data_IF_860842742062
#
_entry.id   IF_860842742062
#
_cell.length_a   1.000
_cell.length_b   1.000
_cell.length_c   1.000
_cell.angle_alpha   90.00
_cell.angle_beta   90.00
_cell.angle_gamma   90.00
#
_symmetry.space_group_name_H-M   'P 1'
#
loop_
_entity.id
_entity.type
_entity.pdbx_description
1 polymer ?
#
# COMPACT_ATOMS: atom_id res chain seq x y z
N UNK A 1 21.55 -13.35 4.01
CA UNK A 1 21.76 -12.01 4.51
C UNK A 1 21.80 -11.17 3.33
N UNK A 2 21.24 -10.32 3.48
CA UNK A 2 20.44 -9.29 2.38
C UNK A 2 21.37 -8.31 1.93
N UNK A 3 21.82 -8.48 0.52
CA UNK A 3 22.95 -7.36 -0.01
C UNK A 3 22.21 -5.87 -0.63
N UNK A 4 23.02 -5.36 0.38
CA UNK A 4 22.34 -3.56 0.48
C UNK A 4 22.04 -3.23 -1.31
N UNK A 5 22.97 -3.32 -2.01
CA UNK A 5 22.96 -3.03 -3.49
C UNK A 5 21.49 -3.66 -3.98
N UNK A 6 21.11 -4.98 -3.91
CA UNK A 6 19.53 -5.39 -4.31
C UNK A 6 18.41 -4.77 -3.53
N UNK A 7 18.69 -4.26 -2.06
CA UNK A 7 17.85 -3.50 -1.80
C UNK A 7 18.13 -2.03 -2.40
N UNK A 8 18.49 -1.22 -2.41
CA UNK A 8 18.41 0.10 -2.96
C UNK A 8 17.59 0.22 -4.45
N UNK A 9 18.17 -1.16 -5.40
CA UNK A 9 17.59 -0.94 -6.68
C UNK A 9 16.58 -1.60 -6.70
N UNK A 10 15.79 -2.61 -5.85
CA UNK A 10 14.29 -2.71 -5.75
C UNK A 10 13.69 -1.39 -4.99
N UNK A 11 13.88 -1.15 -4.15
CA UNK A 11 12.96 0.35 -4.00
C UNK A 11 12.95 1.49 -5.19
N UNK A 12 14.49 1.63 -5.96
CA UNK A 12 14.50 2.37 -7.05
C UNK A 12 13.52 1.77 -8.38
N UNK A 13 13.27 0.98 -8.39
CA UNK A 13 12.48 0.01 -9.52
C UNK A 13 10.79 0.13 -9.17
N UNK A 14 10.79 -0.17 -7.55
CA UNK A 14 9.24 0.17 -7.30
C UNK A 14 8.64 1.74 -7.39
N UNK A 15 9.52 2.49 -6.71
CA UNK A 15 9.40 3.53 -7.37
C UNK A 15 9.21 4.74 -8.41
N UNK A 16 10.02 4.05 -9.47
CA UNK A 16 10.03 3.93 -10.91
C UNK A 16 8.36 3.59 -11.66
N UNK A 17 8.44 2.15 -10.97
CA UNK A 17 7.11 1.24 -11.68
C UNK A 17 6.23 2.10 -11.46
N UNK A 18 5.42 3.25 -10.28
CA UNK A 18 3.81 3.62 -10.17
C UNK A 18 4.31 4.89 -10.67
N UNK A 19 4.23 5.40 -12.01
CA UNK A 19 4.22 6.81 -12.56
C UNK A 19 2.80 7.48 -12.30
N UNK A 20 1.79 7.01 -11.78
CA UNK A 20 0.57 8.23 -11.63
C UNK A 20 0.15 8.45 -10.25
N UNK A 21 1.00 8.94 -9.25
CA UNK A 21 0.87 9.59 -8.12
C UNK A 21 2.01 10.32 -7.81
N UNK A 22 2.99 10.36 -8.60
CA UNK A 22 4.39 11.15 -8.11
C UNK A 22 3.87 12.55 -9.19
N UNK A 23 2.98 13.18 -9.34
CA UNK A 23 3.29 14.54 -9.87
C UNK A 23 3.94 14.86 -8.61
N UNK A 24 4.76 15.87 -9.11
CA UNK A 24 5.74 16.66 -8.62
C UNK A 24 7.46 16.64 -8.32
N UNK A 25 7.60 15.17 -8.24
CA UNK A 25 9.02 14.78 -8.17
C UNK A 25 10.28 15.46 -9.27
N UNK A 26 10.06 15.81 -10.63
CA UNK A 26 10.90 16.23 -11.62
C UNK A 26 10.68 17.79 -11.38
N UNK A 27 9.64 18.41 -11.51
CA UNK A 27 9.74 20.18 -11.22
C UNK A 27 10.42 20.77 -9.80
N UNK A 28 10.46 19.83 -8.65
CA UNK A 28 10.89 20.25 -7.45
C UNK A 28 12.31 20.10 -7.52
N UNK A 29 12.77 18.63 -8.12
CA UNK A 29 13.99 18.45 -8.07
C UNK A 29 15.14 19.55 -9.27
N UNK A 30 14.20 20.08 -10.73
CA UNK A 30 14.88 20.90 -11.09
C UNK A 30 14.77 22.71 -10.89
N UNK A 31 13.55 22.93 -10.14
CA UNK A 31 13.85 24.32 -9.38
C UNK A 31 14.78 24.26 -8.04
N UNK A 32 15.23 23.20 -7.29
CA UNK A 32 15.63 23.20 -6.49
C UNK A 32 17.17 23.39 -6.58
N UNK A 33 17.61 22.92 -8.18
CA UNK A 33 19.15 22.92 -8.88
C UNK A 33 19.54 24.15 -9.05
N UNK A 34 18.53 24.76 -9.53
CA UNK A 34 18.71 26.59 -10.36
C UNK A 34 18.48 27.34 -9.64
N UNK A 35 17.47 27.49 -8.37
CA UNK A 35 17.37 28.63 -7.26
C UNK A 35 17.75 28.77 -5.95
N UNK A 36 19.24 29.03 -5.55
CA UNK A 36 19.89 29.22 -4.52
C UNK A 36 18.98 30.44 -3.68
N UNK A 37 17.53 29.95 -3.60
CA UNK A 37 17.03 30.97 -2.61
C UNK A 37 15.38 30.57 -2.56
N UNK A 38 15.21 29.94 -1.60
CA UNK A 38 13.76 29.58 -1.02
C UNK A 38 12.64 30.89 -0.75
N UNK A 39 11.70 30.54 -1.50
CA UNK A 39 10.54 30.84 -1.27
C UNK A 39 9.35 30.19 -1.81
N UNK A 40 8.05 30.08 -1.14
CA UNK A 40 6.82 30.47 -1.48
C UNK A 40 5.67 28.89 -1.46
N UNK A 41 5.01 28.63 -0.52
CA UNK A 41 3.87 28.81 -0.34
C UNK A 41 2.99 28.23 -1.97
N UNK A 42 2.53 26.99 -1.66
CA UNK A 42 1.22 26.76 -1.93
C UNK A 42 0.07 26.03 -1.42
N UNK A 43 -0.74 26.50 -0.94
CA UNK A 43 -2.00 26.05 -0.31
C UNK A 43 -2.94 25.36 -1.45
N UNK A 44 -3.16 24.60 -1.27
CA UNK A 44 -4.24 23.14 -1.98
C UNK A 44 -4.72 22.96 -1.27
N UNK A 45 -6.50 22.76 -1.50
CA UNK A 45 -7.12 22.06 -0.41
C UNK A 45 -7.41 20.57 -1.24
N UNK A 46 -7.29 19.81 -0.24
CA UNK A 46 -8.08 18.58 -0.05
C UNK A 46 -7.01 17.49 0.30
N UNK A 47 -6.48 17.36 1.38
CA UNK A 47 -5.43 16.31 2.20
C UNK A 47 -6.62 15.34 3.46
N UNK A 48 -7.44 15.12 2.96
CA UNK A 48 -7.81 14.13 3.95
C UNK A 48 -7.83 12.48 3.84
N UNK A 49 -6.78 12.07 4.69
CA UNK A 49 -5.96 10.38 5.26
C UNK A 49 -5.72 9.96 4.78
N UNK A 50 -4.76 9.72 3.80
CA UNK A 50 -4.34 8.50 3.62
C UNK A 50 -2.57 8.57 4.49
N UNK A 51 -2.59 8.43 5.62
CA UNK A 51 -1.00 8.64 6.46
C UNK A 51 -0.49 7.89 5.62
N UNK A 52 0.69 7.79 4.81
CA UNK A 52 1.42 7.73 4.25
C UNK A 52 2.69 7.19 5.14
N UNK A 53 2.62 6.15 6.07
CA UNK A 53 3.75 5.55 7.16
C UNK A 53 5.32 5.54 6.42
N UNK A 54 6.03 6.04 6.56
CA UNK A 54 7.60 6.17 5.90
C UNK A 54 8.31 5.71 6.86
N UNK A 55 9.03 4.68 6.46
CA UNK A 55 10.18 4.01 7.42
C UNK A 55 11.17 3.75 6.93
N UNK A 56 12.02 4.73 7.84
CA UNK A 56 13.59 4.30 7.00
C UNK A 56 14.27 3.12 8.01
N UNK A 57 15.03 3.07 7.28
CA UNK A 57 16.13 1.67 7.82
C UNK A 57 18.14 2.18 7.74
N UNK A 58 18.30 2.14 8.80
CA UNK A 58 20.04 2.26 8.81
C UNK A 58 20.83 2.35 9.99
N UNK A 59 22.14 2.32 10.36
CA UNK A 59 22.85 2.26 10.96
C UNK A 59 22.98 4.01 11.66
N UNK A 60 22.45 4.04 13.40
CA UNK A 60 22.36 5.35 14.19
C UNK A 60 23.42 6.35 14.08
N UNK A 61 24.61 6.44 13.87
CA UNK A 61 25.50 7.71 13.84
C UNK A 61 25.22 8.68 12.77
N UNK A 62 25.28 7.81 10.88
CA UNK A 62 25.69 8.87 10.02
C UNK A 62 24.40 9.42 9.36
N UNK A 63 23.30 8.66 9.70
CA UNK A 63 21.93 9.66 9.05
C UNK A 63 21.71 11.31 10.34
N UNK A 64 22.38 11.17 11.60
CA UNK A 64 22.42 12.28 12.37
C UNK A 64 23.20 13.67 12.10
N UNK A 65 24.23 13.32 11.04
CA UNK A 65 24.59 14.07 10.33
C UNK A 65 24.06 14.81 8.95
N UNK A 66 24.14 16.39 9.01
CA UNK A 66 23.53 16.68 7.67
C UNK A 66 23.52 16.00 6.58
N UNK A 67 23.13 14.73 6.34
CA UNK A 67 23.49 14.25 5.11
C UNK A 67 22.08 14.74 3.57
N UNK A 68 22.59 14.75 2.72
CA UNK A 68 21.59 15.39 1.97
C UNK A 68 20.32 14.60 1.59
N UNK A 69 20.12 13.44 2.12
CA UNK A 69 18.59 12.80 2.52
C UNK A 69 17.87 13.16 2.96
N UNK A 70 18.29 13.53 4.10
CA UNK A 70 17.13 14.40 5.22
C UNK A 70 15.79 15.39 4.35
N UNK A 71 16.14 16.16 3.97
CA UNK A 71 15.43 17.35 3.29
C UNK A 71 14.18 17.10 2.32
N UNK A 72 14.74 15.65 1.46
CA UNK A 72 13.89 14.58 0.58
C UNK A 72 13.60 14.12 0.85
N UNK A 73 13.46 13.27 2.12
CA UNK A 73 12.51 12.70 2.99
C UNK A 73 11.62 13.09 3.73
N UNK A 74 11.68 14.73 4.30
CA UNK A 74 10.88 15.10 4.85
C UNK A 74 9.58 16.05 3.52
N UNK A 75 9.97 16.47 2.73
CA UNK A 75 8.78 16.84 1.42
C UNK A 75 8.16 15.46 0.90
N UNK A 76 8.29 14.36 1.25
CA UNK A 76 7.36 13.54 0.09
C UNK A 76 6.49 13.22 0.99
N UNK A 77 5.42 14.01 2.47
CA UNK A 77 4.88 13.57 3.75
C UNK A 77 5.77 13.36 5.00
N UNK A 78 4.66 13.70 6.11
CA UNK A 78 4.42 13.85 7.43
C UNK A 78 5.15 13.10 8.33
N UNK A 79 5.01 12.19 8.59
CA UNK A 79 5.75 10.93 9.64
C UNK A 79 6.82 10.39 9.27
N UNK A 80 8.24 10.15 9.67
CA UNK A 80 9.17 9.55 9.21
C UNK A 80 9.68 9.02 10.80
N UNK A 81 8.84 7.17 10.59
CA UNK A 81 9.86 6.41 11.82
C UNK A 81 10.79 6.22 11.77
N UNK A 82 12.19 5.45 12.39
CA UNK A 82 13.12 5.03 12.23
C UNK A 82 13.34 3.52 12.65
N UNK A 83 13.15 2.51 11.97
CA UNK A 83 13.19 1.51 12.26
C UNK A 83 14.92 0.75 12.14
N UNK A 84 15.24 0.26 13.26
CA UNK A 84 16.51 0.16 13.64
C UNK A 84 17.68 -0.43 12.47
N UNK A 85 16.94 -1.08 12.56
CA UNK A 85 18.02 -2.14 11.40
C UNK A 85 17.74 -1.88 9.51
N UNK A 86 18.93 -1.95 8.71
CA UNK A 86 18.64 -2.17 7.34
C UNK A 86 17.85 -3.19 7.04
N UNK A 87 16.77 -2.63 6.27
CA UNK A 87 15.94 -3.57 5.95
C UNK A 87 14.77 -4.04 6.39
N UNK A 88 14.38 -3.14 7.78
CA UNK A 88 13.24 -3.11 8.71
C UNK A 88 11.53 -2.43 8.22
N UNK A 89 12.47 -1.55 7.19
CA UNK A 89 11.11 -0.55 6.59
C UNK A 89 10.56 -1.39 5.25
N UNK A 90 11.86 -2.47 4.83
CA UNK A 90 11.07 -2.98 3.62
C UNK A 90 9.69 -4.35 4.22
N UNK A 91 10.13 -4.64 5.41
CA UNK A 91 9.90 -5.81 6.23
C UNK A 91 8.20 -5.64 6.48
N UNK A 92 8.04 -4.56 7.29
CA UNK A 92 7.29 -3.68 7.65
C UNK A 92 6.28 -3.36 6.72
N UNK A 93 6.53 -3.04 5.44
CA UNK A 93 5.75 -2.92 4.36
C UNK A 93 4.86 -3.98 3.82
N UNK A 94 6.08 -4.82 3.98
CA UNK A 94 5.44 -5.90 3.45
C UNK A 94 4.57 -6.99 4.34
N UNK A 95 4.64 -6.28 5.83
CA UNK A 95 3.43 -6.93 6.91
C UNK A 95 2.42 -5.94 6.72
N UNK A 96 2.48 -4.99 6.62
CA UNK A 96 1.54 -4.20 6.38
C UNK A 96 0.41 -4.46 4.35
N UNK A 97 0.86 -4.34 4.06
CA UNK A 97 0.35 -4.73 2.84
C UNK A 97 -0.28 -6.34 2.50
N UNK A 98 0.40 -7.13 3.53
CA UNK A 98 -0.10 -8.55 4.09
C UNK A 98 -0.96 -8.30 4.89
N UNK A 99 -1.55 -7.35 6.05
CA UNK A 99 -2.86 -7.37 6.61
C UNK A 99 -3.58 -6.50 5.46
N UNK A 100 -3.44 -5.70 4.62
CA UNK A 100 -4.06 -5.13 3.79
C UNK A 100 -4.96 -5.42 3.05
N UNK A 101 -4.21 -6.71 2.33
CA UNK A 101 -4.25 -7.97 1.29
C UNK A 101 -5.47 -9.00 1.89
N UNK A 102 -5.73 -9.30 2.91
CA UNK A 102 -5.80 -10.17 3.65
C UNK A 102 -7.37 -9.41 4.38
N UNK A 103 -7.53 -8.09 4.34
CA UNK A 103 -8.66 -7.79 5.08
C UNK A 103 -9.51 -7.49 3.30
N UNK A 104 -8.67 -6.82 2.10
CA UNK A 104 -9.32 -6.98 1.02
C UNK A 104 -10.61 -8.26 0.41
N UNK A 105 -9.79 -9.16 1.25
CA UNK A 105 -9.87 -10.34 0.50
C UNK A 105 -11.16 -11.03 1.01
N UNK A 106 -10.79 -11.11 2.44
CA UNK A 106 -11.76 -11.50 3.30
C UNK A 106 -13.54 -10.69 3.41
N UNK A 107 -13.09 -9.39 3.13
CA UNK A 107 -14.48 -8.53 2.78
C UNK A 107 -14.77 -8.87 1.52
N UNK A 108 -13.95 -9.16 0.30
CA UNK A 108 -14.55 -9.47 -0.87
C UNK A 108 -15.27 -10.35 -0.65
N UNK A 109 -14.66 -11.67 -0.50
CA UNK A 109 -15.45 -12.78 0.39
C UNK A 109 -17.16 -12.49 0.67
N UNK A 110 -17.00 -11.80 2.26
CA UNK A 110 -18.03 -11.46 2.95
C UNK A 110 -19.63 -10.30 1.57
N UNK A 111 -18.64 -9.83 0.72
CA UNK A 111 -19.53 -9.08 -0.06
C UNK A 111 -20.25 -9.70 -1.01
N UNK A 112 -19.35 -11.08 -1.33
CA UNK A 112 -19.80 -12.14 -2.54
C UNK A 112 -21.00 -12.74 -1.83
N UNK A 113 -20.70 -13.22 -0.72
CA UNK A 113 -21.84 -13.92 -0.01
C UNK A 113 -22.93 -13.14 0.77
N UNK A 114 -22.98 -12.02 1.09
CA UNK A 114 -23.69 -11.34 1.73
C UNK A 114 -24.87 -10.99 -0.12
N UNK A 115 -24.44 -10.64 -1.53
CA UNK A 115 -25.13 -10.86 -2.58
C UNK A 115 -25.69 -11.75 -2.97
N UNK A 116 -25.76 -13.08 -2.36
CA UNK A 116 -26.19 -14.39 -2.93
C UNK A 116 -27.06 -14.78 -1.45
N UNK A 117 -27.16 -14.05 -0.24
CA UNK A 117 -27.96 -14.62 0.91
C UNK A 117 -29.43 -14.09 0.32
N UNK A 118 -29.17 -13.49 0.00
CA UNK A 118 -30.68 -12.34 -0.12
C UNK A 118 -30.94 -11.27 0.92
N UNK A 119 -30.47 -11.27 1.94
CA UNK A 119 -29.79 -9.94 2.81
C UNK A 119 -30.34 -8.72 1.82
N UNK A 120 -30.64 -7.76 2.85
CA UNK A 120 -30.64 -6.19 2.35
C UNK A 120 -29.08 -5.72 2.14
N UNK A 121 -28.52 -5.88 1.32
CA UNK A 121 -26.94 -5.69 0.75
C UNK A 121 -26.38 -3.83 1.64
N UNK A 122 -27.48 -3.15 1.41
CA UNK A 122 -26.33 -1.75 2.14
C UNK A 122 -26.79 -1.92 3.62
N UNK A 123 -28.06 -2.87 4.22
CA UNK A 123 -28.32 -2.78 5.64
C UNK A 123 -26.95 -3.95 6.19
N UNK A 124 -26.89 -4.97 5.55
CA UNK A 124 -25.92 -5.62 5.77
C UNK A 124 -24.19 -5.31 5.98
N UNK A 125 -23.96 -4.13 4.96
CA UNK A 125 -22.57 -3.62 4.62
C UNK A 125 -22.63 -2.38 6.59
N UNK A 126 -23.52 -1.64 6.14
CA UNK A 126 -23.55 -0.84 7.25
C UNK A 126 -23.04 -1.46 8.73
N UNK A 127 -23.85 -3.24 8.99
CA UNK A 127 -23.15 -3.59 9.86
C UNK A 127 -22.35 -4.36 9.90
N UNK A 128 -21.46 -4.06 9.18
CA UNK A 128 -20.10 -4.34 9.12
C UNK A 128 -19.73 -3.49 9.07
N UNK A 129 -19.45 -2.20 8.32
CA UNK A 129 -18.89 -0.98 8.77
C UNK A 129 -19.34 -0.56 9.68
N UNK A 130 -20.10 -0.68 10.83
CA UNK A 130 -19.95 0.01 11.98
C UNK A 130 -19.86 -0.57 12.79
N UNK A 131 -19.37 -2.40 12.86
CA UNK A 131 -19.29 -3.08 14.15
C UNK A 131 -18.23 -3.70 14.30
N UNK A 132 -17.63 -4.31 14.65
CA UNK A 132 -16.15 -4.89 15.49
C UNK A 132 -15.06 -5.39 14.00
N UNK A 133 -15.54 -5.57 12.60
CA UNK A 133 -14.82 -5.85 11.44
C UNK A 133 -14.85 -4.76 11.23
N UNK A 134 -15.44 -2.89 11.12
CA UNK A 134 -15.26 -2.28 10.30
C UNK A 134 -13.90 -0.91 10.67
N UNK A 135 -12.67 -1.14 9.92
CA UNK A 135 -11.78 -0.47 9.86
C UNK A 135 -11.47 0.64 8.69
N UNK A 136 -10.78 1.42 8.81
CA UNK A 136 -11.07 2.50 7.66
C UNK A 136 -10.84 2.04 6.43
N UNK A 137 -9.67 0.83 5.98
CA UNK A 137 -9.68 0.35 4.78
C UNK A 137 -11.17 -0.38 4.67
N UNK A 138 -11.78 -1.66 5.61
CA UNK A 138 -13.07 -1.85 4.81
C UNK A 138 -14.06 -0.95 4.26
N UNK A 139 -13.85 0.08 5.31
CA UNK A 139 -14.75 1.34 4.84
C UNK A 139 -14.79 1.79 3.23
N UNK A 140 -13.70 1.75 3.18
CA UNK A 140 -12.71 2.50 1.52
C UNK A 140 -13.24 1.18 0.60
N UNK A 141 -13.21 0.00 1.18
CA UNK A 141 -13.42 -1.29 0.23
C UNK A 141 -14.60 -1.65 0.19
N UNK A 142 -15.49 -1.62 1.31
CA UNK A 142 -16.78 -1.37 0.78
C UNK A 142 -17.50 -0.38 -0.20
N UNK A 143 -16.73 0.45 -0.24
CA UNK A 143 -17.36 1.89 -1.08
C UNK A 143 -17.00 1.53 -1.95
N UNK A 144 -15.76 1.20 -2.78
CA UNK A 144 -15.07 1.06 -3.86
C UNK A 144 -15.96 -0.44 -4.96
N UNK A 145 -16.00 -1.54 -3.63
CA UNK A 145 -16.48 -2.69 -4.30
C UNK A 145 -17.80 -2.48 -4.70
N UNK A 146 -18.52 -1.93 -3.91
CA UNK A 146 -20.49 -2.06 -4.21
C UNK A 146 -20.80 -0.35 -4.96
N UNK A 147 -19.69 0.54 -5.49
CA UNK A 147 -19.53 1.46 -6.35
C UNK A 147 -19.14 0.67 -7.77
N UNK A 148 -18.70 -0.37 -7.79
CA UNK A 148 -17.31 -0.98 -9.07
C UNK A 148 -16.60 0.10 -9.80
N UNK A 149 -15.96 1.21 -8.70
CA UNK A 149 -15.29 2.03 -9.11
C UNK A 149 -13.40 1.60 -9.00
N UNK A 150 -12.86 0.79 -10.69
CA UNK A 150 -11.84 0.55 -10.02
C UNK A 150 -10.94 1.27 -10.84
N UNK A 151 -11.25 1.61 -11.99
CA UNK A 151 -10.11 2.12 -12.89
C UNK A 151 -9.75 4.03 -12.01
N UNK A 152 -9.41 4.29 -11.07
CA UNK A 152 -9.45 5.40 -9.24
C UNK A 152 -8.13 4.15 -9.14
N UNK A 153 -7.07 3.95 -9.45
CA UNK A 153 -6.14 2.70 -9.23
C UNK A 153 -5.33 3.91 -7.67
N UNK A 154 -5.53 3.63 -6.28
CA UNK A 154 -4.54 4.02 -5.87
C UNK A 154 -3.83 2.83 -5.55
N UNK A 155 -4.00 1.91 -5.65
CA UNK A 155 -2.53 0.30 -5.56
C UNK A 155 -3.24 -0.92 -6.74
N UNK A 156 -2.42 -0.78 -7.49
CA UNK A 156 -2.64 -2.23 -8.52
C UNK A 156 -3.21 -3.54 -7.99
N UNK A 157 -4.54 -4.31 -8.22
CA UNK A 157 -4.23 -5.47 -7.74
C UNK A 157 -3.31 -6.71 -7.94
N UNK A 158 -2.56 -6.31 -9.10
CA UNK A 158 -1.13 -7.14 -9.31
C UNK A 158 -0.10 -7.05 -8.58
N UNK A 159 -0.35 -6.02 -7.80
CA UNK A 159 1.34 -5.14 -7.19
C UNK A 159 0.54 -5.38 -5.40
N UNK A 160 -0.62 -5.73 -5.04
CA UNK A 160 -0.56 -6.36 -3.82
C UNK A 160 -0.57 -7.77 -3.89
N UNK A 161 -0.91 -8.64 -5.09
CA UNK A 161 -0.86 -9.86 -5.54
C UNK A 161 0.98 -10.10 -5.21
N UNK A 162 1.90 -9.26 -5.73
CA UNK A 162 3.22 -9.43 -5.37
C UNK A 162 3.58 -9.20 -4.49
N UNK A 163 2.99 -8.35 -3.17
CA UNK A 163 3.94 -7.90 -2.28
C UNK A 163 2.90 -9.15 -1.53
N UNK A 164 2.35 -9.20 -1.29
CA UNK A 164 1.62 -11.21 -0.81
C UNK A 164 2.35 -11.93 -0.77
N UNK A 165 3.21 -12.08 -1.86
CA UNK A 165 3.95 -13.25 -2.49
C UNK A 165 5.06 -12.99 -1.79
N UNK A 166 5.31 -11.87 -1.79
CA UNK A 166 6.95 -11.29 -0.78
C UNK A 166 7.04 -11.61 0.76
N UNK A 167 5.63 -11.16 1.01
CA UNK A 167 5.03 -11.38 2.58
C UNK A 167 5.44 -12.65 3.13
N UNK A 168 4.82 -14.18 1.94
CA UNK A 168 4.99 -15.47 2.51
C UNK A 168 6.05 -16.07 2.55
N UNK A 169 7.07 -15.34 1.09
CA UNK A 169 8.45 -15.27 1.60
C UNK A 169 9.07 -15.65 2.70
N UNK A 170 8.79 -13.90 2.80
CA UNK A 170 10.12 -13.21 3.39
C UNK A 170 9.58 -14.14 5.15
N UNK A 171 8.34 -14.51 5.74
CA UNK A 171 7.95 -15.23 6.61
C UNK A 171 8.47 -16.03 6.82
N UNK A 172 8.99 -17.18 5.68
CA UNK A 172 9.42 -18.28 6.33
C UNK A 172 11.06 -17.81 6.50
N UNK A 173 11.86 -17.42 6.30
CA UNK A 173 12.68 -17.20 7.16
C UNK A 173 12.60 -17.53 8.41
N UNK A 174 12.22 -16.64 9.19
CA UNK A 174 11.81 -17.11 10.19
C UNK A 174 11.10 -17.98 11.14
N UNK A 175 10.56 -18.89 9.96
CA UNK A 175 9.76 -20.13 10.52
C UNK A 175 8.14 -19.53 10.60
N UNK A 176 7.61 -18.64 10.31
CA UNK A 176 6.50 -18.19 10.33
C UNK A 176 5.98 -18.45 9.00
N UNK A 177 4.56 -19.10 9.02
CA UNK A 177 3.57 -19.47 7.79
C UNK A 177 2.47 -18.76 8.11
N UNK A 178 2.35 -17.21 7.35
CA UNK A 178 0.87 -16.88 6.80
C UNK A 178 -0.07 -17.70 6.41
N UNK A 179 -0.70 -17.99 7.06
CA UNK A 179 -1.95 -19.02 6.26
C UNK A 179 -2.78 -18.30 5.43
N UNK A 180 -3.25 -17.43 6.11
CA UNK A 180 -4.03 -15.97 5.75
C UNK A 180 -3.48 -15.61 4.55
N UNK A 181 -2.26 -15.33 4.11
CA UNK A 181 -1.80 -14.83 3.40
C UNK A 181 -1.49 -15.41 2.21
N UNK A 182 -1.69 -16.52 2.46
CA UNK A 182 -1.64 -17.57 1.43
C UNK A 182 -2.77 -17.78 0.54
N UNK A 183 -3.97 -17.42 1.36
CA UNK A 183 -5.61 -17.97 0.62
C UNK A 183 -5.88 -16.53 0.45
N UNK A 184 -4.71 -15.05 0.69
CA UNK A 184 -5.18 -13.95 0.02
C UNK A 184 -4.84 -13.82 -0.80
N UNK A 185 -3.90 -14.60 -1.21
CA UNK A 185 -2.56 -14.38 -2.49
C UNK A 185 -3.71 -15.49 -3.55
N UNK A 186 -3.71 -16.08 -3.13
CA UNK A 186 -4.73 -17.25 -4.12
C UNK A 186 -5.97 -16.61 -4.72
N UNK A 187 -6.72 -15.87 -3.58
CA UNK A 187 -8.07 -15.14 -4.09
C UNK A 187 -7.84 -13.70 -5.68
N UNK A 188 -6.32 -13.15 -4.92
CA UNK A 188 -5.98 -12.18 -5.72
C UNK A 188 -5.71 -12.31 -7.00
N UNK A 189 -4.86 -13.80 -6.60
CA UNK A 189 -4.37 -14.30 -8.71
C UNK A 189 -6.21 -14.79 -9.38
N UNK A 190 -6.98 -15.56 -8.66
CA UNK A 190 -8.08 -15.49 -9.42
C UNK A 190 -8.51 -14.16 -9.83
N UNK A 191 -8.46 -13.39 -9.26
CA UNK A 191 -9.00 -11.57 -10.09
C UNK A 191 -8.33 -11.58 -10.87
N UNK A 192 -6.76 -11.71 -10.79
CA UNK A 192 -5.77 -11.00 -11.55
C UNK A 192 -6.06 -11.93 -13.03
N UNK A 193 -6.07 -13.22 -13.28
CA UNK A 193 -6.72 -14.44 -13.87
C UNK A 193 -8.12 -13.61 -14.87
N UNK A 194 -8.81 -13.40 -14.24
CA UNK A 194 -10.11 -12.78 -14.80
C UNK A 194 -10.12 -11.46 -15.43
N UNK A 195 -8.45 -10.73 -15.77
CA UNK A 195 -8.21 -9.92 -16.15
C UNK A 195 -8.02 -8.32 -14.96
N UNK A 196 -8.49 -8.56 -13.69
CA UNK A 196 -8.68 -7.38 -12.86
C UNK A 196 -7.11 -6.80 -12.75
N UNK A 197 -5.91 -7.31 -12.77
CA UNK A 197 -4.44 -7.33 -12.66
C UNK A 197 -4.36 -5.42 -12.39
N UNK A 198 -4.66 -4.80 -13.78
CA UNK A 198 -4.52 -3.14 -13.59
C UNK A 198 -5.25 -2.42 -12.79
N UNK A 199 -6.28 -3.11 -12.62
CA UNK A 199 -7.60 -2.10 -11.64
C UNK A 199 -7.13 -1.99 -10.30
N UNK A 200 -7.45 -1.42 -9.31
CA UNK A 200 -7.55 -1.09 -8.28
C UNK A 200 -7.66 -2.48 -7.67
N UNK A 201 -6.83 -2.74 -6.30
CA UNK A 201 -6.56 -3.73 -5.44
C UNK A 201 -8.46 -4.46 -4.83
N UNK A 202 -8.72 -3.20 -4.53
CA UNK A 202 -10.46 -3.17 -4.48
C UNK A 202 -11.25 -4.53 -5.45
N UNK A 203 -10.97 -4.54 -6.83
CA UNK A 203 -11.51 -4.78 -7.52
C UNK A 203 -11.07 -6.54 -7.21
N UNK A 204 -10.65 -7.10 -6.50
CA UNK A 204 -10.73 -8.44 -6.29
C UNK A 204 -12.11 -9.09 -5.67
N UNK A 205 -13.15 -8.48 -5.63
CA UNK A 205 -14.10 -8.72 -5.40
C UNK A 205 -15.02 -9.65 -6.35
N UNK A 206 -14.03 -8.96 -7.55
CA UNK A 206 -15.11 -9.53 -9.07
C UNK A 206 -14.18 -10.87 -9.07
N UNK A 207 -13.34 -11.26 -8.69
CA UNK A 207 -12.58 -12.54 -9.00
C UNK A 207 -13.66 -13.84 -7.62
N UNK A 208 -14.57 -13.26 -7.36
CA UNK A 208 -15.36 -13.79 -6.42
C UNK A 208 -16.61 -13.96 -6.89
N UNK A 209 -17.31 -12.97 -7.43
CA UNK A 209 -18.46 -12.79 -7.98
C UNK A 209 -18.94 -13.31 -9.24
#
# INVERSE_FOLDING_TARGET
MFDSARALHFFLLAALANRQRFFDLNQILEAALTSGSARNSVSSPSASSIRLLRIASGRLPQLLSPAPGRPVLKLMGRDVLHMAATGSGALIKLINNFVCGVQAASFGEALALIEHSGLNREQALQVLNDGAPGSPLVKIMSQRMTSRNYDDVNFALQLMLKDLNYANKEAGAPGVRLNTGLAAAEVFDRARERGWGKKDFSSVVEGLR
#
